data_IF_981004496985
#
_entry.id   IF_981004496985
#
_cell.length_a   1.000
_cell.length_b   1.000
_cell.length_c   1.000
_cell.angle_alpha   90.00
_cell.angle_beta   90.00
_cell.angle_gamma   90.00
#
_symmetry.space_group_name_H-M   'P 1'
#
loop_
_entity.id
_entity.type
_entity.pdbx_description
1 polymer ?
#
# COMPACT_ATOMS: atom_id res chain seq x y z
N UNK A 1 23.29 -7.47 -17.66
CA UNK A 1 22.38 -7.59 -18.61
C UNK A 1 20.97 -8.64 -17.61
N UNK A 2 19.80 -8.49 -17.76
CA UNK A 2 19.03 -9.74 -17.30
C UNK A 2 18.85 -10.97 -18.00
N UNK A 3 19.76 -12.04 -18.38
CA UNK A 3 19.10 -12.78 -18.97
C UNK A 3 18.75 -14.19 -18.15
N UNK A 4 18.54 -14.99 -18.77
CA UNK A 4 17.92 -16.19 -17.87
C UNK A 4 18.61 -16.58 -17.86
N UNK A 5 18.62 -17.08 -16.67
CA UNK A 5 19.88 -18.26 -15.37
C UNK A 5 20.42 -19.10 -16.73
N UNK A 6 19.35 -19.69 -17.29
CA UNK A 6 20.39 -20.84 -18.48
C UNK A 6 19.19 -20.65 -19.74
N UNK A 7 19.87 -21.37 -21.04
CA UNK A 7 19.34 -21.53 -21.80
C UNK A 7 18.23 -21.93 -22.18
N UNK A 8 16.72 -21.28 -22.52
CA UNK A 8 15.58 -22.15 -22.15
C UNK A 8 15.06 -22.06 -23.47
N UNK A 9 14.02 -22.67 -24.15
CA UNK A 9 13.33 -22.36 -25.15
C UNK A 9 12.38 -23.34 -25.08
N UNK A 10 11.04 -23.01 -25.94
CA UNK A 10 9.72 -23.74 -25.83
C UNK A 10 8.85 -23.55 -24.51
N UNK A 11 9.22 -22.93 -23.33
CA UNK A 11 8.86 -22.61 -21.99
C UNK A 11 7.30 -21.56 -22.47
N UNK A 12 6.14 -21.99 -22.10
CA UNK A 12 4.54 -21.02 -22.14
C UNK A 12 5.46 -19.42 -21.33
N UNK A 13 4.62 -18.66 -21.81
CA UNK A 13 4.73 -17.19 -21.18
C UNK A 13 3.57 -16.43 -20.24
N UNK A 14 3.48 -16.13 -19.00
CA UNK A 14 2.47 -15.94 -18.18
C UNK A 14 2.91 -14.60 -17.23
N UNK A 15 1.62 -13.52 -17.39
CA UNK A 15 1.79 -12.40 -16.71
C UNK A 15 0.56 -12.44 -15.64
N UNK A 16 1.21 -12.24 -14.31
CA UNK A 16 0.52 -12.12 -13.21
C UNK A 16 0.51 -11.61 -12.24
N UNK A 17 -0.26 -10.60 -11.10
CA UNK A 17 0.15 -10.20 -10.26
C UNK A 17 1.79 -9.18 -10.35
N UNK A 18 1.78 -8.94 -11.39
CA UNK A 18 3.51 -8.09 -11.34
C UNK A 18 4.45 -8.93 -12.20
N UNK A 19 4.40 -10.01 -12.23
CA UNK A 19 5.59 -10.91 -12.64
C UNK A 19 5.19 -11.38 -14.19
N UNK A 20 6.10 -11.79 -14.47
CA UNK A 20 6.30 -12.72 -15.64
C UNK A 20 6.89 -14.20 -15.43
N UNK A 21 6.10 -15.01 -15.35
CA UNK A 21 6.51 -16.21 -15.77
C UNK A 21 6.58 -17.64 -16.71
N UNK A 22 7.61 -17.80 -16.54
CA UNK A 22 8.04 -18.96 -18.01
C UNK A 22 7.82 -20.21 -17.02
N UNK A 23 7.64 -20.78 -17.46
CA UNK A 23 6.75 -22.16 -16.50
C UNK A 23 7.16 -23.35 -18.20
N UNK A 24 7.98 -24.33 -17.52
CA UNK A 24 8.34 -25.52 -18.14
C UNK A 24 9.68 -25.30 -19.40
N UNK A 25 9.70 -25.54 -20.51
CA UNK A 25 10.58 -25.44 -21.38
C UNK A 25 11.38 -26.68 -21.56
N UNK A 26 12.66 -26.32 -21.93
CA UNK A 26 13.87 -27.44 -22.20
C UNK A 26 14.92 -26.40 -22.27
N UNK A 27 16.05 -27.07 -22.06
CA UNK A 27 17.32 -26.65 -22.75
C UNK A 27 17.99 -26.90 -23.06
N UNK A 28 17.78 -28.15 -23.57
CA UNK A 28 18.70 -28.98 -24.90
C UNK A 28 17.22 -29.71 -25.88
N UNK A 29 17.75 -30.04 -27.06
CA UNK A 29 16.38 -31.34 -27.38
C UNK A 29 15.43 -31.81 -26.44
N UNK A 30 16.63 -32.76 -25.85
CA UNK A 30 15.91 -33.99 -24.94
C UNK A 30 15.71 -33.31 -23.60
N UNK A 31 16.04 -32.53 -23.02
CA UNK A 31 16.13 -32.44 -21.71
C UNK A 31 15.36 -31.31 -21.09
N UNK A 32 14.20 -31.89 -20.57
CA UNK A 32 13.15 -30.50 -20.10
C UNK A 32 13.22 -30.26 -18.66
N UNK A 33 12.79 -29.45 -18.38
CA UNK A 33 12.81 -28.86 -16.92
C UNK A 33 11.47 -28.71 -16.32
N UNK A 34 11.00 -29.14 -14.80
CA UNK A 34 9.59 -29.06 -14.64
C UNK A 34 9.95 -27.44 -13.66
N UNK A 35 10.27 -26.87 -14.42
CA UNK A 35 10.70 -25.29 -13.41
C UNK A 35 9.34 -24.40 -13.93
N UNK A 36 9.82 -23.46 -13.07
CA UNK A 36 9.24 -21.80 -13.02
C UNK A 36 10.17 -21.08 -12.90
N UNK A 37 10.52 -20.44 -13.53
CA UNK A 37 11.32 -19.36 -13.36
C UNK A 37 10.38 -17.79 -13.48
N UNK A 38 10.50 -16.61 -12.92
CA UNK A 38 9.87 -15.81 -12.28
C UNK A 38 10.73 -14.71 -12.51
N UNK A 39 10.36 -13.32 -12.76
CA UNK A 39 11.12 -11.95 -12.86
C UNK A 39 9.79 -10.68 -12.91
N UNK A 40 10.07 -10.21 -11.87
CA UNK A 40 9.20 -9.06 -11.89
C UNK A 40 9.22 -8.27 -12.66
N UNK A 41 8.38 -7.63 -13.39
CA UNK A 41 7.71 -6.66 -14.37
C UNK A 41 7.85 -5.24 -14.22
N UNK A 42 9.13 -4.58 -14.04
CA UNK A 42 8.89 -3.05 -13.88
C UNK A 42 8.03 -2.04 -14.46
N UNK A 43 7.10 -1.57 -13.84
CA UNK A 43 6.73 -0.76 -14.14
C UNK A 43 6.92 0.63 -13.23
N UNK A 44 7.74 1.30 -13.63
CA UNK A 44 8.11 2.19 -12.62
C UNK A 44 6.93 3.48 -13.19
N UNK A 45 6.44 4.03 -12.54
CA UNK A 45 5.29 5.35 -13.09
C UNK A 45 5.62 6.48 -12.38
N UNK A 46 6.05 7.61 -13.39
CA UNK A 46 6.37 9.24 -12.90
C UNK A 46 7.44 9.58 -12.41
N UNK A 47 8.64 10.35 -12.71
CA UNK A 47 9.45 11.45 -12.57
C UNK A 47 10.01 12.21 -13.34
N UNK A 48 9.91 13.27 -13.21
CA UNK A 48 10.19 14.95 -14.00
C UNK A 48 11.36 14.49 -15.42
N UNK A 49 12.59 14.31 -15.28
CA UNK A 49 12.99 13.93 -16.51
C UNK A 49 14.30 12.85 -16.21
N UNK A 50 14.08 11.91 -17.01
CA UNK A 50 15.68 11.18 -17.02
C UNK A 50 15.69 10.00 -16.10
N UNK A 51 14.65 8.91 -16.15
CA UNK A 51 15.74 7.20 -16.39
C UNK A 51 14.55 6.62 -16.85
N UNK A 52 14.33 5.75 -17.95
CA UNK A 52 13.33 4.85 -18.08
C UNK A 52 14.22 3.31 -17.62
N UNK A 53 13.39 2.79 -17.03
CA UNK A 53 13.36 0.97 -17.19
C UNK A 53 12.17 0.58 -16.93
N UNK A 54 10.94 0.89 -18.10
CA UNK A 54 10.49 -0.30 -18.37
C UNK A 54 11.19 -1.56 -18.35
N UNK A 55 10.62 -2.82 -18.24
CA UNK A 55 11.96 -3.85 -18.36
C UNK A 55 11.58 -5.27 -17.15
N UNK A 56 11.90 -5.93 -17.55
CA UNK A 56 11.87 -7.04 -16.35
C UNK A 56 12.99 -6.73 -15.61
N UNK A 57 12.38 -7.92 -14.34
CA UNK A 57 13.79 -7.90 -13.21
C UNK A 57 14.65 -9.09 -13.41
N UNK A 58 15.27 -9.19 -12.40
CA UNK A 58 16.04 -10.36 -12.34
C UNK A 58 15.27 -11.38 -11.98
N UNK A 59 15.82 -12.97 -12.79
CA UNK A 59 15.19 -14.20 -13.28
C UNK A 59 15.50 -14.93 -11.55
N UNK A 60 14.52 -15.64 -11.22
CA UNK A 60 14.63 -16.79 -10.19
C UNK A 60 13.52 -17.65 -10.03
N UNK A 61 14.18 -19.13 -9.75
CA UNK A 61 13.31 -20.13 -9.72
C UNK A 61 12.36 -19.74 -8.65
N UNK A 62 10.94 -20.86 -8.86
CA UNK A 62 10.33 -20.69 -7.72
C UNK A 62 10.84 -21.81 -6.83
N UNK A 63 10.73 -21.82 -5.53
CA UNK A 63 10.81 -22.75 -4.32
C UNK A 63 9.97 -24.47 -4.32
N UNK A 64 8.69 -24.28 -5.70
CA UNK A 64 8.28 -25.24 -5.95
C UNK A 64 8.41 -25.96 -7.04
N UNK A 65 8.72 -26.88 -7.93
CA UNK A 65 8.64 -27.70 -8.92
C UNK A 65 7.19 -28.42 -9.34
N UNK A 66 6.82 -28.14 -10.31
CA UNK A 66 5.36 -28.99 -10.79
C UNK A 66 6.04 -30.80 -10.87
N UNK A 67 5.20 -31.82 -11.09
CA UNK A 67 5.70 -32.90 -11.32
C UNK A 67 5.77 -33.11 -12.77
N UNK A 68 6.83 -33.79 -13.15
CA UNK A 68 6.76 -34.17 -15.11
C UNK A 68 7.38 -32.87 -15.69
N UNK A 69 8.34 -33.33 -16.48
CA UNK A 69 9.28 -32.90 -17.13
C UNK A 69 8.09 -32.27 -18.60
N UNK A 70 8.27 -31.13 -18.99
CA UNK A 70 7.87 -30.65 -20.21
C UNK A 70 8.26 -29.81 -20.64
N UNK A 71 7.94 -29.60 -22.15
CA UNK A 71 8.05 -28.32 -22.91
C UNK A 71 6.56 -28.30 -23.84
N UNK A 72 6.26 -26.92 -24.44
CA UNK A 72 5.33 -26.88 -25.42
C UNK A 72 4.00 -27.16 -24.41
N UNK A 73 3.74 -27.15 -23.21
CA UNK A 73 2.51 -26.69 -22.18
C UNK A 73 1.59 -26.09 -22.36
N UNK A 74 0.25 -26.24 -22.66
CA UNK A 74 -0.50 -25.03 -22.27
C UNK A 74 -0.56 -24.52 -21.25
N UNK A 75 0.02 -23.37 -20.45
CA UNK A 75 -0.73 -22.88 -19.13
C UNK A 75 -1.59 -21.56 -18.84
N UNK A 76 -2.37 -21.31 -18.44
CA UNK A 76 -3.34 -20.40 -17.59
C UNK A 76 -3.10 -20.19 -16.76
N UNK A 77 -3.29 -18.91 -16.28
CA UNK A 77 -3.73 -18.38 -14.92
C UNK A 77 -5.27 -17.77 -14.80
N UNK A 78 -5.31 -18.42 -13.55
CA UNK A 78 -6.71 -18.09 -12.70
C UNK A 78 -7.13 -18.01 -11.34
N UNK A 79 -7.35 -16.93 -10.94
CA UNK A 79 -8.06 -17.16 -9.69
C UNK A 79 -6.89 -17.05 -8.52
N UNK A 80 -5.80 -16.69 -8.81
CA UNK A 80 -4.38 -17.02 -8.12
C UNK A 80 -3.53 -18.66 -8.34
N UNK A 81 -4.42 -19.19 -9.20
CA UNK A 81 -3.60 -20.66 -9.41
C UNK A 81 -3.28 -20.72 -10.79
N UNK A 82 -1.86 -21.23 -11.09
CA UNK A 82 -1.24 -21.96 -12.72
C UNK A 82 -2.15 -22.77 -12.93
N UNK A 83 -2.46 -23.40 -14.00
CA UNK A 83 -2.65 -24.17 -14.70
C UNK A 83 -1.97 -25.23 -15.68
N UNK A 84 -1.53 -26.07 -15.66
CA UNK A 84 -0.35 -26.79 -16.49
C UNK A 84 -0.82 -27.79 -17.21
N UNK A 85 -0.93 -27.47 -18.56
CA UNK A 85 -1.71 -28.94 -19.15
C UNK A 85 -1.14 -29.52 -20.66
N UNK A 86 -0.85 -31.12 -20.83
CA UNK A 86 -0.09 -31.19 -22.05
C UNK A 86 1.30 -31.23 -22.10
N UNK A 87 1.54 -30.85 -23.30
CA UNK A 87 2.88 -30.96 -23.56
C UNK A 87 3.45 -32.29 -23.76
N UNK A 88 5.26 -32.65 -23.62
CA UNK A 88 6.30 -33.56 -23.66
C UNK A 88 7.39 -32.81 -23.58
N UNK A 89 8.20 -33.74 -23.21
CA UNK A 89 9.55 -34.13 -23.36
C UNK A 89 10.43 -34.92 -24.38
N UNK A 90 11.39 -36.04 -24.20
CA UNK A 90 11.66 -37.16 -25.10
C UNK A 90 10.56 -37.90 -25.48
N UNK A 91 9.09 -37.42 -25.45
CA UNK A 91 7.88 -38.01 -26.12
C UNK A 91 6.89 -37.07 -25.18
N UNK A 92 5.52 -37.23 -26.40
CA UNK A 92 4.49 -36.55 -25.66
C UNK A 92 4.70 -37.42 -24.49
N UNK A 93 3.00 -37.03 -23.69
CA UNK A 93 2.93 -37.45 -22.83
C UNK A 93 1.75 -38.65 -22.70
N UNK A 94 1.71 -39.58 -21.90
CA UNK A 94 1.31 -41.11 -22.19
C UNK A 94 0.05 -41.65 -21.46
N UNK A 95 -0.60 -40.15 -20.58
CA UNK A 95 -1.51 -39.75 -19.98
C UNK A 95 -1.50 -38.47 -19.61
N UNK A 96 -3.03 -38.24 -19.71
CA UNK A 96 -3.52 -36.74 -18.96
C UNK A 96 -3.08 -36.23 -17.53
N UNK A 97 -1.93 -35.66 -18.12
CA UNK A 97 -1.59 -34.30 -16.66
C UNK A 97 -2.18 -33.22 -16.50
N UNK A 98 -2.89 -32.89 -16.03
CA UNK A 98 -3.21 -31.75 -15.75
C UNK A 98 -2.34 -31.48 -14.20
N UNK A 99 -1.32 -30.29 -14.07
CA UNK A 99 -0.65 -29.84 -12.54
C UNK A 99 -1.73 -28.67 -12.40
N UNK A 100 -1.96 -28.01 -11.47
CA UNK A 100 -2.44 -26.86 -10.39
C UNK A 100 -1.76 -26.75 -9.49
N UNK A 101 -1.15 -25.47 -9.27
CA UNK A 101 -0.45 -24.41 -8.02
C UNK A 101 -0.82 -23.60 -7.66
N UNK A 102 -1.03 -22.95 -6.84
CA UNK A 102 -1.41 -21.85 -5.70
C UNK A 102 -0.33 -21.13 -6.44
N UNK A 103 -0.43 -19.70 -6.69
CA UNK A 103 1.09 -18.78 -6.46
C UNK A 103 0.96 -18.23 -5.03
N UNK A 104 1.99 -18.35 -5.06
CA UNK A 104 2.37 -18.06 -3.32
C UNK A 104 2.81 -16.36 -2.80
N UNK A 105 2.82 -15.99 -4.29
CA UNK A 105 2.46 -14.35 -3.84
C UNK A 105 0.67 -14.01 -4.17
N UNK A 106 0.55 -13.81 -2.77
CA UNK A 106 -1.10 -13.80 -2.96
C UNK A 106 -1.45 -12.45 -2.72
N UNK A 107 -2.33 -11.68 -3.89
CA UNK A 107 -2.82 -10.57 -3.38
C UNK A 107 -3.31 -10.53 -2.02
N UNK A 108 -2.68 -9.05 -1.57
CA UNK A 108 -2.95 -8.98 -0.28
C UNK A 108 -3.76 -7.50 -0.06
N UNK A 109 -4.50 -7.18 0.88
CA UNK A 109 -5.18 -5.92 0.81
C UNK A 109 -5.15 -6.17 2.35
N UNK A 110 -4.45 -4.96 2.89
CA UNK A 110 -4.58 -4.53 4.24
C UNK A 110 -5.59 -3.71 4.73
N UNK A 111 -5.99 -3.72 5.75
CA UNK A 111 -6.74 -3.00 5.89
C UNK A 111 -6.77 -2.41 7.51
N UNK A 112 -6.26 -0.84 7.56
CA UNK A 112 -5.70 -0.40 9.31
C UNK A 112 -7.07 0.93 9.40
N UNK A 113 -7.57 0.83 10.60
CA UNK A 113 -8.41 2.07 11.21
C UNK A 113 -7.68 2.68 12.11
N UNK A 114 -7.51 3.98 13.07
CA UNK A 114 -7.20 4.54 13.89
C UNK A 114 -8.20 5.57 14.05
N UNK A 115 -8.62 5.78 15.42
CA UNK A 115 -9.95 6.80 16.10
C UNK A 115 -8.66 7.65 16.95
N UNK A 116 -8.96 8.57 17.05
CA UNK A 116 -8.38 10.09 17.71
C UNK A 116 -9.64 10.56 18.39
N UNK A 117 -9.49 10.76 19.34
CA UNK A 117 -10.13 11.28 20.69
C UNK A 117 -8.99 12.75 21.04
N UNK A 118 -9.76 13.99 20.67
CA UNK A 118 -8.95 14.80 21.38
C UNK A 118 -9.26 15.41 22.29
N UNK A 119 -10.51 15.09 23.33
CA UNK A 119 -11.04 14.99 24.52
C UNK A 119 -12.20 16.47 24.43
N UNK A 120 -11.54 17.07 23.73
CA UNK A 120 -12.17 18.64 23.45
C UNK A 120 -12.03 18.82 22.02
N UNK A 121 -13.55 19.54 21.10
CA UNK A 121 -13.42 20.05 19.75
C UNK A 121 -12.08 20.60 19.62
N UNK A 122 -11.24 20.23 18.69
CA UNK A 122 -10.44 21.15 17.84
C UNK A 122 -10.40 21.45 16.57
N UNK A 123 -9.37 22.61 16.15
CA UNK A 123 -9.54 22.67 14.68
C UNK A 123 -8.59 22.23 13.84
N UNK A 124 -9.08 21.17 13.26
CA UNK A 124 -7.91 19.71 12.86
C UNK A 124 -7.03 20.99 11.49
N UNK A 125 -5.97 20.60 10.94
CA UNK A 125 -5.41 21.48 9.60
C UNK A 125 -5.23 20.20 8.77
N UNK A 126 -4.26 19.38 9.08
CA UNK A 126 -3.42 18.56 8.04
C UNK A 126 -3.65 16.93 8.64
N UNK A 127 -3.22 16.42 7.84
CA UNK A 127 -2.57 14.60 8.35
C UNK A 127 -1.46 14.09 7.67
N UNK A 128 -0.74 13.33 8.58
CA UNK A 128 -0.02 12.68 7.17
C UNK A 128 0.21 10.94 7.47
N UNK A 129 0.53 10.15 6.43
CA UNK A 129 0.72 8.83 6.87
C UNK A 129 2.00 8.45 6.47
N UNK A 130 2.90 7.99 7.16
CA UNK A 130 3.75 7.36 6.78
C UNK A 130 3.73 6.17 6.76
N UNK A 131 4.99 5.38 5.96
CA UNK A 131 5.40 4.36 6.19
C UNK A 131 6.41 4.01 5.03
N UNK A 132 6.78 2.20 4.85
CA UNK A 132 7.63 2.12 3.82
C UNK A 132 7.19 1.17 3.08
N UNK A 133 7.54 1.53 1.83
CA UNK A 133 6.39 0.76 0.74
C UNK A 133 7.49 -0.42 -0.03
N UNK A 134 9.26 0.18 0.53
CA UNK A 134 9.88 -0.42 0.04
C UNK A 134 10.11 -0.60 -1.89
N UNK A 135 9.03 0.39 -2.72
CA UNK A 135 9.18 0.11 -4.10
C UNK A 135 8.52 -0.71 -4.44
N UNK A 136 7.63 -2.02 -3.78
CA UNK A 136 6.94 -2.35 -3.90
C UNK A 136 5.76 -2.20 -4.79
N UNK A 137 5.10 -1.53 -5.08
CA UNK A 137 4.22 -0.55 -6.04
C UNK A 137 2.73 -0.94 -5.08
N UNK A 138 2.72 -1.24 -3.55
CA UNK A 138 1.78 -0.86 -3.21
C UNK A 138 0.68 0.30 -3.45
N UNK A 139 -0.88 -0.08 -3.44
CA UNK A 139 -1.56 1.20 -3.58
C UNK A 139 -2.27 1.81 -2.25
N UNK A 140 -1.44 2.81 -1.63
CA UNK A 140 -2.12 3.36 -0.34
C UNK A 140 -3.27 4.26 -0.35
N UNK A 141 -3.99 4.02 0.06
CA UNK A 141 -5.48 4.93 0.26
C UNK A 141 -5.71 5.39 1.50
N UNK A 142 -6.24 6.58 1.63
CA UNK A 142 -6.86 7.09 2.98
C UNK A 142 -8.62 7.74 2.68
N UNK A 143 -9.17 7.08 3.53
CA UNK A 143 -10.41 8.03 3.84
C UNK A 143 -10.52 8.19 5.15
N UNK A 144 -11.14 9.59 5.64
CA UNK A 144 -11.64 9.83 7.02
C UNK A 144 -12.58 10.38 7.23
N UNK A 145 -13.44 10.63 8.40
CA UNK A 145 -14.90 10.60 8.99
C UNK A 145 -14.34 11.78 9.97
N UNK A 146 -15.48 12.61 10.39
CA UNK A 146 -14.92 13.52 11.98
C UNK A 146 -16.36 13.75 12.46
N UNK A 147 -16.54 13.95 14.25
CA UNK A 147 -17.39 14.34 14.48
C UNK A 147 -17.44 15.19 15.61
N UNK A 148 -18.06 16.49 16.02
CA UNK A 148 -18.08 16.80 17.04
C UNK A 148 -18.41 16.73 18.25
N UNK A 149 -18.04 17.22 19.38
CA UNK A 149 -18.33 16.73 20.66
C UNK A 149 -20.20 16.79 20.93
N UNK A 150 -20.42 15.94 21.78
CA UNK A 150 -21.89 15.53 22.29
C UNK A 150 -21.88 16.61 23.81
N UNK A 151 -21.21 17.43 23.95
CA UNK A 151 -21.21 18.13 25.15
C UNK A 151 -22.75 18.89 25.56
N UNK A 152 -23.71 19.29 24.85
CA UNK A 152 -24.88 19.97 24.55
C UNK A 152 -24.11 21.32 24.67
N UNK A 153 -23.11 21.87 24.05
CA UNK A 153 -23.22 23.45 23.56
C UNK A 153 -23.24 23.27 22.33
N UNK A 154 -24.29 23.84 21.77
CA UNK A 154 -25.02 23.91 20.27
C UNK A 154 -24.47 24.83 18.82
N UNK A 155 -22.99 24.90 19.77
CA UNK A 155 -21.83 26.13 18.35
C UNK A 155 -20.69 25.92 18.60
N UNK A 156 -19.93 25.00 19.35
CA UNK A 156 -18.89 25.29 19.69
C UNK A 156 -18.19 24.75 18.22
N UNK A 157 -18.46 24.47 17.55
CA UNK A 157 -18.30 23.97 15.59
C UNK A 157 -18.81 24.75 14.56
N UNK A 158 -19.22 25.67 15.47
CA UNK A 158 -20.55 26.71 14.31
C UNK A 158 -21.52 25.78 14.15
N UNK A 159 -22.22 24.65 14.39
CA UNK A 159 -23.35 23.61 14.13
C UNK A 159 -23.49 23.07 15.38
N UNK A 160 -24.81 22.60 15.48
CA UNK A 160 -25.61 21.68 16.72
C UNK A 160 -24.78 20.38 16.73
N UNK A 161 -24.86 20.11 17.84
CA UNK A 161 -23.98 18.30 18.35
C UNK A 161 -23.91 17.34 17.46
N UNK A 162 -23.35 16.42 17.35
CA UNK A 162 -23.15 15.71 16.24
C UNK A 162 -23.58 14.31 17.40
N UNK A 163 -25.05 13.44 17.17
CA UNK A 163 -24.79 12.49 17.56
C UNK A 163 -25.08 11.14 16.58
N UNK A 164 -23.85 11.68 15.52
CA UNK A 164 -23.59 10.51 14.60
C UNK A 164 -22.15 11.08 13.39
N UNK A 165 -21.62 10.03 13.27
CA UNK A 165 -20.38 10.82 12.59
C UNK A 165 -20.74 11.26 11.62
N UNK A 166 -20.04 12.51 10.57
CA UNK A 166 -20.22 13.24 9.30
C UNK A 166 -19.69 12.40 8.20
N UNK A 167 -19.93 13.13 7.48
CA UNK A 167 -19.70 12.72 6.12
C UNK A 167 -18.16 11.72 5.86
N UNK A 168 -18.15 10.47 5.47
CA UNK A 168 -16.93 10.11 4.98
C UNK A 168 -16.12 11.09 3.65
N UNK A 169 -15.18 11.49 3.53
CA UNK A 169 -13.61 11.87 2.98
C UNK A 169 -13.43 10.58 2.31
N UNK A 170 -13.32 10.38 1.25
CA UNK A 170 -12.63 9.51 0.10
C UNK A 170 -11.70 10.58 -0.19
N UNK A 171 -10.12 10.29 0.00
CA UNK A 171 -9.55 11.21 -0.54
C UNK A 171 -8.67 10.65 -1.39
N UNK A 172 -8.97 9.05 -1.47
CA UNK A 172 -7.94 7.64 -2.63
C UNK A 172 -6.69 7.99 -2.19
N UNK A 173 -5.60 7.58 -3.62
CA UNK A 173 -4.54 7.20 -3.42
C UNK A 173 -3.71 8.53 -2.98
N UNK A 174 -2.77 7.89 -1.93
CA UNK A 174 -1.94 8.68 -0.89
C UNK A 174 -0.85 8.60 -1.30
N UNK A 175 0.17 9.74 -1.37
CA UNK A 175 1.81 9.27 -1.73
C UNK A 175 2.46 9.42 -0.38
N UNK A 176 3.05 8.42 0.22
CA UNK A 176 3.39 8.43 1.72
C UNK A 176 4.62 9.98 2.32
N UNK A 177 4.62 10.51 3.61
CA UNK A 177 5.80 11.41 3.66
C UNK A 177 4.57 13.19 3.34
N UNK A 178 3.72 12.94 2.36
CA UNK A 178 2.90 14.18 2.01
C UNK A 178 2.35 14.52 2.88
N UNK A 179 2.31 15.92 3.50
CA UNK A 179 1.11 16.35 4.34
C UNK A 179 -0.14 17.02 3.66
N UNK A 180 -1.12 16.25 4.08
CA UNK A 180 -2.52 16.65 3.18
C UNK A 180 -3.04 17.03 4.42
N UNK A 181 -4.37 17.87 3.93
CA UNK A 181 -5.38 19.32 4.15
C UNK A 181 -6.60 17.89 4.72
N UNK A 182 -6.87 18.19 6.36
CA UNK A 182 -8.00 18.04 6.72
C UNK A 182 -9.79 18.42 7.06
N UNK A 183 -10.19 18.32 6.43
CA UNK A 183 -11.72 19.05 6.28
C UNK A 183 -12.57 18.34 7.07
N UNK A 184 -12.72 18.78 8.27
CA UNK A 184 -14.27 17.84 8.92
C UNK A 184 -15.49 18.45 8.52
N UNK A 185 -15.97 17.18 7.88
CA UNK A 185 -17.45 17.17 7.72
C UNK A 185 -18.65 17.26 8.85
N UNK A 186 -19.88 17.71 8.34
CA UNK A 186 -20.93 16.98 8.91
C UNK A 186 -21.66 16.10 8.37
N UNK A 187 -22.89 15.57 8.93
CA UNK A 187 -23.54 14.31 7.89
C UNK A 187 -24.12 14.95 6.40
N UNK A 188 -24.30 15.97 6.31
CA UNK A 188 -24.43 16.60 4.86
C UNK A 188 -23.28 17.20 3.92
N UNK A 189 -22.28 17.01 4.61
CA UNK A 189 -20.70 17.14 3.51
C UNK A 189 -20.51 18.64 3.78
N UNK A 190 -21.13 19.34 4.46
CA UNK A 190 -20.52 20.82 5.38
C UNK A 190 -19.50 20.73 5.88
N UNK A 191 -18.20 21.79 5.43
CA UNK A 191 -17.54 21.74 6.67
C UNK A 191 -18.16 22.60 7.50
N UNK A 192 -17.47 21.86 9.17
CA UNK A 192 -17.82 22.53 10.55
C UNK A 192 -16.67 23.26 11.03
N UNK A 193 -15.77 23.26 10.44
CA UNK A 193 -14.31 23.66 10.85
C UNK A 193 -13.36 23.26 12.21
N UNK A 194 -14.25 22.50 12.73
CA UNK A 194 -13.50 21.83 14.45
C UNK A 194 -14.75 20.43 14.51
N UNK A 195 -13.64 19.59 15.12
CA UNK A 195 -14.41 18.12 15.85
C UNK A 195 -13.35 17.20 16.98
N UNK A 196 -13.99 16.88 17.70
CA UNK A 196 -13.42 16.31 18.80
C UNK A 196 -13.30 14.51 18.61
N UNK A 197 -14.06 13.91 17.38
CA UNK A 197 -13.29 12.69 17.29
C UNK A 197 -13.09 13.05 15.55
N UNK A 198 -11.92 11.81 15.41
CA UNK A 198 -11.22 11.64 14.31
C UNK A 198 -11.30 9.95 13.58
N UNK A 199 -11.56 9.69 12.59
CA UNK A 199 -11.31 8.59 12.51
C UNK A 199 -10.92 8.15 10.99
N UNK A 200 -9.90 7.24 10.89
CA UNK A 200 -9.61 7.45 9.60
C UNK A 200 -9.32 5.44 9.47
N UNK A 201 -9.25 5.23 7.48
CA UNK A 201 -9.05 4.01 7.34
C UNK A 201 -8.44 3.95 6.17
N UNK A 202 -7.37 3.24 6.55
CA UNK A 202 -6.31 2.84 5.42
C UNK A 202 -6.07 1.59 4.48
N UNK A 203 -6.15 1.80 3.27
CA UNK A 203 -6.21 0.56 2.82
C UNK A 203 -4.89 0.64 2.19
N UNK A 204 -4.01 -0.77 2.25
CA UNK A 204 -3.00 -1.16 1.76
C UNK A 204 -3.12 -2.07 0.45
N UNK A 205 -3.49 -1.45 -0.63
CA UNK A 205 -3.97 -2.48 -1.84
C UNK A 205 -2.73 -3.11 -2.28
N UNK A 206 -1.57 -4.28 -1.98
CA UNK A 206 -0.94 -5.07 -2.33
C UNK A 206 -0.98 -5.78 -3.66
N UNK A 207 -2.46 -6.02 -4.29
CA UNK A 207 -2.35 -7.53 -4.82
C UNK A 207 -2.26 -7.23 -5.96
N UNK A 208 -1.04 -6.16 -6.78
CA UNK A 208 -0.69 -6.26 -7.74
C UNK A 208 0.72 -5.93 -7.80
N UNK A 209 1.65 -6.14 -6.63
CA UNK A 209 2.81 -5.61 -6.12
C UNK A 209 3.70 -6.86 -6.23
N UNK A 210 5.32 -6.53 -6.67
CA UNK A 210 6.27 -7.13 -6.92
C UNK A 210 6.90 -7.78 -5.79
N UNK A 211 6.36 -8.07 -4.62
CA UNK A 211 7.12 -8.84 -4.10
C UNK A 211 6.24 -9.83 -2.98
N UNK A 212 6.50 -10.66 -1.97
CA UNK A 212 5.90 -11.44 -0.95
C UNK A 212 5.04 -10.46 0.16
N UNK A 213 3.90 -9.88 0.36
CA UNK A 213 3.49 -9.03 0.94
C UNK A 213 3.93 -9.19 2.96
N UNK A 214 4.24 -10.62 2.82
CA UNK A 214 4.77 -11.35 4.19
C UNK A 214 5.68 -11.17 4.66
N UNK A 215 6.79 -10.74 3.58
CA UNK A 215 8.17 -10.19 3.74
C UNK A 215 8.30 -8.70 4.56
N UNK A 216 8.76 -9.45 6.09
CA UNK A 216 8.46 -8.31 7.32
C UNK A 216 9.71 -7.70 6.87
N UNK A 217 10.84 -7.60 6.14
CA UNK A 217 11.74 -6.35 5.66
C UNK A 217 11.58 -5.75 4.79
N UNK A 218 10.98 -6.17 3.69
CA UNK A 218 10.40 -5.76 2.76
C UNK A 218 8.77 -5.60 2.38
N UNK A 219 8.40 -5.83 2.80
CA UNK A 219 6.41 -5.25 2.94
C UNK A 219 6.27 -4.12 3.05
N UNK A 220 4.90 -4.05 2.97
CA UNK A 220 4.64 -2.76 3.42
C UNK A 220 4.37 -2.29 4.67
N UNK A 221 4.53 -1.34 5.25
CA UNK A 221 4.80 -1.16 6.94
C UNK A 221 4.02 0.69 7.11
N UNK A 222 3.20 0.39 8.16
CA UNK A 222 2.82 1.72 8.48
C UNK A 222 3.48 2.02 9.58
N UNK A 223 4.19 3.26 9.39
CA UNK A 223 5.45 3.81 10.65
C UNK A 223 4.53 4.99 11.50
N UNK A 224 3.74 5.40 10.97
CA UNK A 224 3.02 6.57 11.81
C UNK A 224 1.68 7.41 10.79
N UNK A 225 0.77 7.51 11.24
CA UNK A 225 -0.59 7.74 11.05
C UNK A 225 -0.68 9.80 12.25
N UNK A 226 -0.53 10.73 11.87
CA UNK A 226 -0.42 11.61 12.80
C UNK A 226 -1.46 12.56 12.24
N UNK A 227 -2.23 13.68 12.81
CA UNK A 227 -3.49 14.58 12.58
C UNK A 227 -2.55 15.80 13.43
N UNK A 228 -2.80 16.90 12.78
CA UNK A 228 -2.21 18.18 13.19
C UNK A 228 -3.26 19.11 13.21
N UNK A 229 -3.36 19.58 14.72
CA UNK A 229 -4.60 20.78 14.61
C UNK A 229 -4.54 21.66 15.80
N UNK A 230 -5.12 22.73 15.51
CA UNK A 230 -5.00 23.81 17.14
C UNK A 230 -6.02 23.36 17.67
N UNK A 231 -5.36 23.27 19.47
CA UNK A 231 -6.43 23.23 20.27
C UNK A 231 -7.03 24.51 20.45
N UNK A 232 -8.06 23.84 21.25
CA UNK A 232 -8.87 25.27 22.20
C UNK A 232 -8.59 26.04 22.74
N UNK A 233 -7.83 27.98 22.69
CA UNK A 233 -7.02 28.68 23.76
C UNK A 233 -7.62 28.22 25.01
N UNK A 234 -8.94 27.87 25.47
CA UNK A 234 -9.36 28.20 26.32
C UNK A 234 -9.21 26.87 27.70
N UNK A 235 -8.61 25.60 26.69
CA UNK A 235 -8.03 24.32 27.23
C UNK A 235 -6.32 23.97 27.31
N UNK A 236 -5.24 25.00 26.51
CA UNK A 236 -4.68 24.68 26.45
C UNK A 236 -3.55 25.00 27.35
N UNK A 237 -2.98 24.03 28.06
CA UNK A 237 -1.89 23.41 29.19
C UNK A 237 -0.66 25.39 28.43
N UNK A 238 -0.24 25.71 29.40
CA UNK A 238 0.52 26.25 29.19
C UNK A 238 1.67 25.82 28.57
N UNK A 239 2.28 26.59 27.58
CA UNK A 239 3.07 26.41 26.96
C UNK A 239 2.89 25.63 25.14
N UNK A 240 1.49 25.39 25.51
CA UNK A 240 0.84 24.40 24.03
C UNK A 240 1.34 23.45 23.63
N UNK A 241 1.20 22.51 25.00
CA UNK A 241 0.86 21.54 24.92
C UNK A 241 -0.65 20.85 25.06
N UNK A 242 -1.47 20.05 24.85
CA UNK A 242 -2.12 18.88 24.28
C UNK A 242 -2.49 18.13 24.74
N UNK A 243 -3.87 17.24 25.42
CA UNK A 243 -4.20 15.80 25.57
C UNK A 243 -4.84 14.71 23.93
N UNK A 244 -4.19 14.03 23.77
CA UNK A 244 -5.31 13.28 23.33
C UNK A 244 -5.12 11.73 23.73
N UNK A 245 -6.40 11.06 23.66
CA UNK A 245 -6.53 9.81 24.27
C UNK A 245 -6.04 9.94 26.06
N UNK A 246 -6.07 10.89 26.51
CA UNK A 246 -5.90 11.09 27.52
C UNK A 246 -4.66 11.21 27.89
N UNK A 247 -3.83 10.98 26.97
CA UNK A 247 -2.19 11.01 27.29
C UNK A 247 -1.50 12.74 26.50
N UNK A 248 -0.98 13.52 27.46
CA UNK A 248 -0.08 15.01 27.16
C UNK A 248 0.50 14.72 25.97
N UNK A 249 0.22 15.19 24.56
CA UNK A 249 1.26 14.98 23.44
C UNK A 249 2.64 16.55 23.72
N UNK A 250 3.20 16.28 22.87
CA UNK A 250 4.46 16.86 22.95
C UNK A 250 3.98 18.43 22.05
N UNK A 251 4.86 19.91 22.38
CA UNK A 251 4.69 20.67 21.68
C UNK A 251 3.26 20.82 20.38
N UNK A 252 2.27 21.29 20.28
CA UNK A 252 1.60 21.61 19.22
C UNK A 252 2.49 22.59 18.62
N UNK A 253 3.38 22.07 18.01
CA UNK A 253 3.77 22.87 16.34
C UNK A 253 3.97 22.62 15.15
N UNK A 254 2.47 22.66 14.49
CA UNK A 254 1.99 22.07 13.54
C UNK A 254 3.15 21.82 12.01
N UNK A 255 2.79 20.53 12.06
CA UNK A 255 3.77 20.64 10.64
C UNK A 255 3.66 20.82 9.32
N UNK A 256 3.99 21.36 8.61
CA UNK A 256 3.95 22.13 6.94
C UNK A 256 5.45 21.56 6.41
N UNK A 257 5.21 21.63 4.88
CA UNK A 257 5.81 21.26 4.05
C UNK A 257 6.77 22.29 4.16
N UNK A 258 8.19 22.02 4.79
CA UNK A 258 9.56 23.01 3.88
C UNK A 258 9.64 23.22 2.77
N UNK A 259 10.17 23.87 2.32
CA UNK A 259 10.52 23.76 1.18
C UNK A 259 12.55 23.22 1.52
N UNK A 260 13.46 22.26 0.74
CA UNK A 260 14.73 22.15 1.12
C UNK A 260 15.87 23.16 1.38
N UNK A 261 15.21 24.12 1.54
CA UNK A 261 15.65 25.36 1.79
C UNK A 261 16.67 25.63 3.09
N UNK A 262 17.98 25.40 3.30
CA UNK A 262 18.67 26.01 4.61
C UNK A 262 17.62 27.56 5.07
N UNK A 263 17.04 27.12 6.46
CA UNK A 263 16.40 28.37 7.52
C UNK A 263 15.19 28.32 7.41
N UNK A 264 14.63 27.27 6.51
CA UNK A 264 13.12 27.13 6.40
C UNK A 264 12.94 27.02 8.05
N UNK A 265 11.90 28.17 8.47
CA UNK A 265 11.41 27.12 9.79
C UNK A 265 10.68 26.12 9.70
N UNK A 266 10.08 25.42 8.84
CA UNK A 266 9.29 24.59 8.30
C UNK A 266 10.87 22.70 8.19
N UNK A 267 11.87 23.38 8.01
CA UNK A 267 12.31 22.69 8.27
C UNK A 267 12.99 21.36 8.95
N UNK A 268 12.94 22.22 10.57
CA UNK A 268 12.61 21.13 11.92
C UNK A 268 11.24 20.88 12.45
N UNK A 269 11.07 19.39 11.02
CA UNK A 269 10.25 17.85 11.32
C UNK A 269 11.31 17.27 11.68
N UNK A 270 11.87 17.28 13.10
CA UNK A 270 12.80 15.88 13.31
C UNK A 270 11.74 14.75 13.72
N UNK A 271 11.65 14.11 12.76
CA UNK A 271 11.27 12.96 13.38
C UNK A 271 11.58 12.29 14.23
N UNK A 272 11.08 11.25 15.23
CA UNK A 272 11.96 10.23 15.71
C UNK A 272 12.31 9.27 15.21
#
# INVERSE_FOLDING_TARGET
TRSLPVPLSDSEAISANGYMYLVGGRTAASTCLPRVLMAPISANTTIATGNNPTGLGEWFETNTRYSGDRYGAAVAYSSGRFYTMGGGCSSPLSSNRHYQSAVNSQPQIALYSRMIDTDTDVFPNSWLLNGIDNSIGARWQVRYRSMNDTDGVATDCGTADMSTWGQETDFGDVTLGNVETYTPLDGSGSNINCARYFYFYVTIDASKTFGYPEDVDRGPTITDLSLFFTSDPSKRLRHGKTFTGGEQQPLDTPCRQGSSSPGDPNYNCPLP
#
